data_IF_544635587357
#
_entry.id   IF_544635587357
#
_cell.length_a   1.000
_cell.length_b   1.000
_cell.length_c   1.000
_cell.angle_alpha   90.00
_cell.angle_beta   90.00
_cell.angle_gamma   90.00
#
_symmetry.space_group_name_H-M   'P 1'
#
loop_
_entity.id
_entity.type
_entity.pdbx_description
1 polymer ?
#
# COMPACT_ATOMS: atom_id res chain seq x y z
N UNK A 1 4.93 -1.81 4.31
CA UNK A 1 4.50 -0.34 4.78
C UNK A 1 3.36 -0.42 5.26
N UNK A 2 2.85 0.57 6.46
CA UNK A 2 2.06 0.65 7.50
C UNK A 2 1.94 1.57 8.79
N UNK A 3 0.94 2.23 8.62
CA UNK A 3 0.84 3.50 9.57
C UNK A 3 1.86 3.70 10.96
N UNK A 4 1.67 2.32 10.87
CA UNK A 4 2.54 2.58 12.99
C UNK A 4 4.00 2.33 12.41
N UNK A 5 4.31 1.61 11.31
CA UNK A 5 5.93 1.53 11.11
C UNK A 5 6.15 3.29 10.79
N UNK A 6 5.40 4.30 10.10
CA UNK A 6 5.64 5.33 9.15
C UNK A 6 5.82 6.21 10.68
N UNK A 7 4.82 6.07 11.50
CA UNK A 7 4.35 6.50 12.77
C UNK A 7 6.23 6.30 13.61
N UNK A 8 6.61 5.64 13.68
CA UNK A 8 7.50 5.30 14.58
C UNK A 8 9.38 6.05 13.56
N UNK A 9 9.08 5.62 12.40
CA UNK A 9 9.79 6.58 11.60
C UNK A 9 10.12 7.83 11.78
N UNK A 10 8.71 8.50 12.27
CA UNK A 10 9.17 10.24 12.28
C UNK A 10 9.32 10.63 13.39
N UNK A 11 9.69 9.74 14.59
CA UNK A 11 10.25 9.92 15.70
C UNK A 11 11.45 10.91 15.81
N UNK A 12 11.39 11.61 16.80
CA UNK A 12 12.74 12.02 16.57
C UNK A 12 14.12 11.16 17.22
N UNK A 13 13.15 10.30 18.00
CA UNK A 13 14.67 8.86 18.06
C UNK A 13 14.72 8.37 17.68
N UNK A 14 13.94 8.15 16.14
CA UNK A 14 14.63 7.41 15.10
C UNK A 14 14.33 8.00 13.81
N UNK A 15 15.18 9.16 13.63
CA UNK A 15 15.03 10.04 12.55
C UNK A 15 15.30 9.20 11.06
N UNK A 16 14.69 8.45 10.72
CA UNK A 16 14.55 7.72 9.08
C UNK A 16 14.35 8.39 7.83
N UNK A 17 13.69 9.62 8.13
CA UNK A 17 12.97 10.66 6.87
C UNK A 17 14.07 11.70 7.10
N UNK A 18 14.82 12.02 6.36
CA UNK A 18 15.97 12.75 5.77
C UNK A 18 15.53 14.01 5.37
N UNK A 19 13.88 13.75 4.17
CA UNK A 19 13.59 14.80 3.89
C UNK A 19 11.91 14.21 3.67
N UNK A 20 11.05 14.72 3.24
CA UNK A 20 9.87 14.57 3.02
C UNK A 20 9.58 14.03 2.17
N UNK A 21 9.99 13.90 1.37
CA UNK A 21 9.92 13.04 0.00
C UNK A 21 10.02 11.25 0.74
N UNK A 22 10.98 11.68 1.22
CA UNK A 22 11.07 9.68 1.57
C UNK A 22 9.92 9.10 2.70
N UNK A 23 9.10 10.23 3.57
CA UNK A 23 7.87 10.50 4.05
C UNK A 23 6.78 9.80 3.22
N UNK A 24 6.94 10.65 1.64
CA UNK A 24 5.83 10.67 1.04
C UNK A 24 5.89 9.37 0.53
N UNK A 25 7.16 8.84 0.20
CA UNK A 25 7.24 7.25 -0.41
C UNK A 25 6.91 6.37 0.44
N UNK A 26 7.33 6.30 1.30
CA UNK A 26 6.27 5.39 2.13
C UNK A 26 5.00 5.41 2.54
N UNK A 27 4.68 6.47 2.69
CA UNK A 27 2.71 6.18 2.46
C UNK A 27 2.06 5.71 0.94
N UNK A 28 2.71 6.27 -0.28
CA UNK A 28 2.37 5.68 -0.97
C UNK A 28 2.62 4.66 -1.43
N UNK A 29 3.75 3.69 -0.82
CA UNK A 29 4.00 2.46 -0.77
C UNK A 29 2.92 1.17 -0.43
N UNK A 30 2.52 2.46 0.65
CA UNK A 30 1.13 1.86 1.54
C UNK A 30 -0.25 1.35 0.44
N UNK A 31 -0.33 2.29 -0.21
CA UNK A 31 -1.49 2.45 -1.63
C UNK A 31 -1.09 1.07 -2.49
N UNK A 32 0.05 1.65 -3.21
CA UNK A 32 0.34 0.47 -3.73
C UNK A 32 0.44 -1.03 -3.52
N UNK A 33 0.93 -1.35 -2.44
CA UNK A 33 1.23 -2.41 -1.81
C UNK A 33 -0.83 -2.59 -1.77
N UNK A 34 -1.63 -2.21 -1.04
CA UNK A 34 -3.16 -2.30 -0.93
C UNK A 34 -3.55 -2.66 -2.49
N UNK A 35 -3.18 -2.17 -3.59
CA UNK A 35 -3.88 -2.26 -4.76
C UNK A 35 -2.92 -4.22 -5.21
N UNK A 36 -1.70 -4.19 -5.24
CA UNK A 36 -1.13 -4.99 -5.64
C UNK A 36 -1.55 -6.60 -4.63
N UNK A 37 -2.18 -6.00 -3.26
CA UNK A 37 -2.61 -7.01 -2.69
C UNK A 37 -3.82 -7.59 -2.70
N UNK A 38 -4.78 -6.48 -2.67
CA UNK A 38 -6.04 -6.46 -2.65
C UNK A 38 -6.57 -6.09 -4.32
N UNK A 39 -6.83 -7.02 -5.12
CA UNK A 39 -7.32 -7.15 -6.42
C UNK A 39 -8.52 -5.83 -6.82
N UNK A 40 -7.60 -4.68 -7.65
CA UNK A 40 -8.20 -3.75 -8.04
C UNK A 40 -8.89 -4.34 -8.87
N UNK A 41 -10.33 -4.51 -9.50
CA UNK A 41 -10.93 -4.94 -10.45
C UNK A 41 -10.39 -4.76 -11.89
N UNK A 42 -11.32 -5.56 -13.04
CA UNK A 42 -11.33 -5.01 -13.93
C UNK A 42 -11.65 -3.52 -14.96
N UNK A 43 -10.20 -4.10 -15.61
CA UNK A 43 -10.57 -2.53 -16.27
C UNK A 43 -12.10 -2.49 -16.98
N UNK A 44 -12.65 -1.53 -16.24
CA UNK A 44 -14.36 -1.58 -17.23
C UNK A 44 -14.21 0.11 -18.18
N UNK A 45 -14.31 -0.34 -19.60
CA UNK A 45 -14.32 0.64 -20.91
C UNK A 45 -15.69 0.92 -20.72
N UNK A 46 -16.28 1.84 -20.54
CA UNK A 46 -17.64 2.35 -20.97
C UNK A 46 -17.65 3.85 -21.52
N UNK A 47 -18.96 3.76 -22.13
CA UNK A 47 -19.36 5.40 -22.97
C UNK A 47 -19.12 6.40 -21.63
N UNK A 48 -19.24 6.20 -20.96
CA UNK A 48 -19.56 7.32 -19.84
C UNK A 48 -18.37 6.99 -18.48
N UNK A 49 -17.41 6.25 -18.50
CA UNK A 49 -16.46 5.77 -17.15
C UNK A 49 -15.31 4.59 -18.08
N UNK A 50 -14.08 5.40 -17.88
CA UNK A 50 -13.19 4.35 -18.29
C UNK A 50 -12.34 4.22 -16.79
N UNK A 51 -12.05 3.08 -16.36
CA UNK A 51 -11.16 3.04 -15.21
C UNK A 51 -11.56 1.69 -14.26
N UNK A 52 -10.47 1.72 -13.38
CA UNK A 52 -10.72 0.08 -12.42
C UNK A 52 -11.59 0.05 -11.84
N UNK A 53 -12.63 -0.90 -11.25
CA UNK A 53 -13.59 -0.45 -9.97
C UNK A 53 -13.00 -1.73 -9.16
N UNK A 54 -12.97 -1.27 -8.57
CA UNK A 54 -12.18 -2.11 -7.10
C UNK A 54 -13.27 -3.38 -6.67
N UNK A 55 -12.59 -4.29 -6.74
CA UNK A 55 -13.49 -6.11 -6.82
C UNK A 55 -13.89 -5.93 -4.63
N UNK A 56 -12.89 -5.12 -4.03
CA UNK A 56 -12.75 -5.25 -2.78
C UNK A 56 -12.98 -3.78 -2.05
N UNK A 57 -13.74 -4.32 -0.77
CA UNK A 57 -14.12 -2.92 -0.11
C UNK A 57 -12.59 -1.92 0.35
N UNK A 58 -11.66 -3.30 0.24
CA UNK A 58 -10.46 -2.70 1.01
C UNK A 58 -9.55 -2.29 -0.02
N UNK A 59 -9.49 -2.30 -1.62
CA UNK A 59 -9.14 -1.94 -2.58
C UNK A 59 -9.73 -0.48 -2.70
N UNK A 60 -11.15 -0.47 -2.66
CA UNK A 60 -11.95 0.94 -2.66
C UNK A 60 -11.59 1.90 -1.45
N UNK A 61 -11.02 1.50 -0.45
CA UNK A 61 -10.89 2.29 0.77
C UNK A 61 -9.56 2.77 0.67
N UNK A 62 -8.81 1.71 0.20
CA UNK A 62 -6.85 2.22 -0.26
C UNK A 62 -7.44 3.33 -1.30
N UNK A 63 -8.08 2.90 -2.37
CA UNK A 63 -7.78 4.39 -3.43
C UNK A 63 -8.26 5.75 -3.36
N UNK A 64 -9.65 5.59 -1.92
CA UNK A 64 -10.02 6.84 -1.64
C UNK A 64 -9.24 7.69 -0.51
N UNK A 65 -8.09 6.92 0.38
CA UNK A 65 -7.12 7.00 1.30
C UNK A 65 -6.59 7.47 0.37
N UNK A 66 -5.74 6.89 -0.70
CA UNK A 66 -4.90 7.60 -1.37
C UNK A 66 -4.87 8.60 -2.04
N UNK A 67 -6.17 8.96 -3.19
CA UNK A 67 -6.95 10.40 -3.57
C UNK A 67 -6.80 11.58 -2.50
N UNK A 68 -7.33 11.20 -1.32
CA UNK A 68 -7.22 12.35 0.17
C UNK A 68 -6.04 12.54 0.61
N UNK A 69 -5.35 11.82 0.91
CA UNK A 69 -3.57 11.70 0.89
C UNK A 69 -3.13 12.40 0.33
N UNK A 70 -3.16 12.54 -1.50
CA UNK A 70 -2.60 13.79 -2.60
C UNK A 70 -2.95 14.80 -2.23
N UNK A 71 -4.48 15.08 -1.98
CA UNK A 71 -5.38 16.28 -2.15
C UNK A 71 -4.89 16.97 -0.53
N UNK A 72 -4.57 16.67 0.47
CA UNK A 72 -3.36 16.75 1.59
C UNK A 72 -2.57 17.51 1.43
N UNK A 73 -1.31 16.70 0.18
CA UNK A 73 -0.35 17.05 -0.34
C UNK A 73 -0.11 18.50 -0.51
N UNK A 74 -1.04 18.75 -1.52
CA UNK A 74 -0.54 19.74 -2.17
C UNK A 74 -1.33 20.89 -1.84
N UNK A 75 -2.55 20.71 -0.68
CA UNK A 75 -2.74 22.09 0.52
C UNK A 75 -1.72 22.37 1.12
N UNK A 76 -1.05 21.13 2.04
CA UNK A 76 0.31 21.31 2.73
C UNK A 76 1.31 21.86 2.07
N UNK A 77 1.42 21.68 1.13
CA UNK A 77 2.70 21.81 -0.26
C UNK A 77 2.27 22.63 -1.42
N UNK A 78 2.19 23.46 -1.07
CA UNK A 78 1.62 24.45 -3.20
C UNK A 78 2.61 24.18 -3.91
N UNK A 79 4.12 24.36 -2.96
CA UNK A 79 5.09 24.96 -4.32
C UNK A 79 5.66 23.50 -4.25
N UNK A 80 5.78 22.03 -3.58
CA UNK A 80 6.48 21.18 -3.89
C UNK A 80 5.76 20.44 -4.66
N UNK A 81 6.56 19.83 -5.71
CA UNK A 81 6.35 18.36 -6.41
C UNK A 81 7.16 17.47 -5.81
N UNK A 82 6.04 16.25 -5.19
CA UNK A 82 6.59 14.91 -5.18
C UNK A 82 7.06 13.88 -5.64
N UNK A 83 7.92 13.67 -6.73
CA UNK A 83 8.04 12.70 -7.73
C UNK A 83 7.65 11.67 -7.29
N UNK A 84 6.79 10.26 -7.94
CA UNK A 84 7.03 9.04 -7.78
C UNK A 84 8.24 8.85 -7.60
N UNK A 85 8.65 7.97 -6.74
CA UNK A 85 10.25 7.85 -6.40
C UNK A 85 9.89 6.20 -6.70
N UNK A 86 10.70 5.50 -7.85
CA UNK A 86 10.42 4.08 -8.77
C UNK A 86 11.08 2.93 -7.10
N UNK A 87 12.21 4.08 -6.56
CA UNK A 87 13.01 3.02 -5.91
C UNK A 87 13.48 3.46 -4.37
N UNK A 88 12.38 3.05 -3.75
CA UNK A 88 13.00 2.95 -1.80
C UNK A 88 13.34 1.74 -1.82
N UNK A 89 13.66 0.40 -2.74
CA UNK A 89 14.42 -0.71 -2.17
C UNK A 89 14.99 -0.06 -0.61
N UNK A 90 14.60 -0.17 0.28
CA UNK A 90 14.91 -0.21 1.78
C UNK A 90 17.00 -0.74 1.62
N UNK A 91 17.81 0.14 1.92
CA UNK A 91 19.13 -0.33 2.44
C UNK A 91 19.08 -1.14 3.37
N UNK A 92 19.02 -2.17 3.19
CA UNK A 92 19.59 -3.13 4.44
C UNK A 92 20.95 -2.69 5.10
N UNK A 93 21.04 -2.33 6.04
CA UNK A 93 22.08 -2.88 7.27
C UNK A 93 22.04 -1.90 8.71
N UNK A 94 21.30 -2.36 9.56
CA UNK A 94 21.78 -2.19 10.51
C UNK A 94 21.50 -3.49 11.52
N UNK A 95 22.63 -4.23 11.57
CA UNK A 95 23.06 -5.29 12.71
C UNK A 95 22.87 -4.77 13.71
N UNK A 96 22.38 -5.42 15.01
CA UNK A 96 22.22 -5.52 16.37
C UNK A 96 21.20 -4.50 16.80
N UNK A 97 20.24 -4.83 16.89
CA UNK A 97 19.70 -5.14 18.64
C UNK A 97 18.90 -6.67 18.20
N UNK A 98 19.17 -7.46 19.65
CA UNK A 98 18.81 -9.00 19.74
C UNK A 98 17.67 -9.06 20.53
N UNK A 99 16.87 -10.14 20.40
CA UNK A 99 16.33 -10.81 21.20
C UNK A 99 14.75 -10.27 21.76
N UNK A 100 13.85 -11.56 21.21
CA UNK A 100 12.57 -12.14 21.76
C UNK A 100 11.31 -11.04 21.83
N UNK A 101 10.95 -12.01 20.28
CA UNK A 101 9.21 -11.63 20.19
C UNK A 101 8.31 -13.08 19.50
N UNK A 102 8.13 -14.08 20.05
CA UNK A 102 7.57 -15.13 19.14
C UNK A 102 6.53 -14.70 18.66
N UNK A 103 6.25 -13.71 17.34
CA UNK A 103 5.05 -13.73 16.67
C UNK A 103 5.02 -14.94 15.60
N UNK A 104 4.22 -15.68 15.57
CA UNK A 104 4.50 -16.47 14.43
C UNK A 104 3.77 -15.80 13.29
N UNK A 105 4.22 -15.17 12.44
CA UNK A 105 3.69 -13.96 11.33
C UNK A 105 3.54 -15.78 10.52
N UNK A 106 1.65 -15.86 10.10
CA UNK A 106 1.27 -16.65 9.85
C UNK A 106 1.30 -15.56 8.04
N UNK A 107 1.76 -16.06 7.22
CA UNK A 107 1.14 -15.80 5.82
C UNK A 107 0.44 -15.68 5.24
N UNK A 108 -0.72 -14.67 4.84
CA UNK A 108 -2.35 -15.03 4.14
C UNK A 108 -2.32 -15.75 3.61
N UNK A 109 -2.21 -16.89 3.01
CA UNK A 109 -2.28 -17.73 1.99
C UNK A 109 -3.63 -17.41 0.91
N UNK A 110 -3.24 -16.77 -0.14
CA UNK A 110 -4.22 -16.56 -0.86
C UNK A 110 -5.31 -17.89 -1.31
N UNK A 111 -6.64 -17.94 -1.04
CA UNK A 111 -7.67 -18.65 -0.75
C UNK A 111 -7.91 -18.73 -2.62
N UNK A 112 -7.21 -19.81 -2.91
CA UNK A 112 -7.78 -20.15 -4.40
C UNK A 112 -9.15 -20.47 -4.51
N UNK A 113 -10.18 -19.87 -5.41
CA UNK A 113 -11.73 -20.10 -4.92
C UNK A 113 -11.37 -21.55 -5.47
N UNK A 114 -12.34 -22.32 -5.32
CA UNK A 114 -12.75 -23.90 -5.30
C UNK A 114 -13.46 -23.89 -6.33
N UNK A 115 -12.89 -23.92 -7.54
CA UNK A 115 -13.99 -24.47 -8.54
C UNK A 115 -15.00 -25.29 -8.30
N UNK A 116 -16.24 -24.10 -8.75
CA UNK A 116 -17.77 -25.55 -8.82
C UNK A 116 -17.75 -26.21 -10.09
N UNK A 117 -16.88 -27.15 -9.71
CA UNK A 117 -16.85 -28.32 -11.14
C UNK A 117 -17.92 -29.17 -10.56
N UNK A 118 -18.87 -29.47 -10.32
CA UNK A 118 -20.02 -30.01 -10.43
C UNK A 118 -21.45 -30.08 -10.79
N UNK A 119 -21.26 -29.87 -12.42
CA UNK A 119 -22.45 -30.48 -13.11
C UNK A 119 -22.01 -31.11 -14.37
N UNK A 120 -22.95 -32.16 -14.67
CA UNK A 120 -22.82 -33.19 -15.61
C UNK A 120 -22.04 -34.09 -15.57
N UNK A 121 -22.54 -35.41 -16.00
CA UNK A 121 -23.22 -36.20 -16.85
C UNK A 121 -23.70 -37.37 -16.16
N UNK A 122 -24.92 -37.73 -16.27
CA UNK A 122 -25.81 -39.09 -16.56
C UNK A 122 -26.07 -39.92 -15.23
#
# INVERSE_FOLDING_TARGET
MDLSTIKKRLEVANSFYTKPEDFVADFRLIFRNCAEFNEVGNLVISSDFVGLIPDSEVADAGMKLEAYFEELLRNLYPERKFPVQLNCQSEKDNPELTEDSDDDFVQPRKKRLKGEDRQLLK
#
